data_IF_270439749419
#
_entry.id   IF_270439749419
#
_cell.length_a   1.000
_cell.length_b   1.000
_cell.length_c   1.000
_cell.angle_alpha   90.00
_cell.angle_beta   90.00
_cell.angle_gamma   90.00
#
_symmetry.space_group_name_H-M   'P 1'
#
loop_
_entity.id
_entity.type
_entity.pdbx_description
1 polymer ?
#
# COMPACT_ATOMS: atom_id res chain seq x y z
N UNK A 1 -13.07 1.54 10.89
CA UNK A 1 -12.75 3.12 10.37
C UNK A 1 -13.01 3.24 8.31
N UNK A 2 -12.42 1.91 8.12
CA UNK A 2 -12.42 1.92 6.86
C UNK A 2 -12.99 0.52 5.87
N UNK A 3 -14.04 0.38 6.88
CA UNK A 3 -14.62 -1.08 5.91
C UNK A 3 -15.65 -0.56 4.77
N UNK A 4 -15.77 -1.66 4.11
CA UNK A 4 -15.95 -1.02 2.90
C UNK A 4 -15.37 -0.40 1.91
N UNK A 5 -14.26 -0.23 1.98
CA UNK A 5 -12.88 0.58 1.45
C UNK A 5 -11.99 -0.26 1.14
N UNK A 6 -11.42 -0.27 0.26
CA UNK A 6 -9.54 -0.76 -0.09
C UNK A 6 -8.78 0.22 0.80
N UNK A 7 -8.01 -0.45 1.44
CA UNK A 7 -6.76 0.33 2.23
C UNK A 7 -5.47 -0.28 2.02
N UNK A 8 -4.68 0.63 2.06
CA UNK A 8 -3.26 1.05 1.73
C UNK A 8 -2.82 1.17 2.42
N UNK A 9 -2.37 0.07 3.91
CA UNK A 9 -1.63 0.64 4.92
C UNK A 9 0.12 0.25 4.82
N UNK A 10 0.59 1.70 4.88
CA UNK A 10 2.13 1.13 4.66
C UNK A 10 2.64 1.98 5.69
N UNK A 11 3.91 1.22 6.21
CA UNK A 11 5.05 1.62 7.40
C UNK A 11 6.47 2.62 6.41
N UNK A 12 6.62 3.62 7.63
CA UNK A 12 8.15 4.02 6.34
C UNK A 12 9.21 4.51 7.77
N UNK A 13 10.45 4.23 7.77
CA UNK A 13 11.18 4.25 8.59
C UNK A 13 11.06 5.48 9.57
N UNK A 14 11.57 6.58 9.00
CA UNK A 14 11.33 7.49 9.64
C UNK A 14 10.97 8.89 9.15
N UNK A 15 10.20 9.93 9.85
CA UNK A 15 10.05 11.00 9.00
C UNK A 15 11.30 12.23 8.98
N UNK A 16 11.46 13.14 8.42
CA UNK A 16 12.43 13.73 7.75
C UNK A 16 13.34 13.13 6.81
N UNK A 17 13.43 11.67 6.51
CA UNK A 17 14.28 11.12 6.00
C UNK A 17 14.08 11.26 4.32
N UNK A 18 14.88 11.03 3.24
CA UNK A 18 15.11 11.61 2.15
C UNK A 18 13.56 10.30 1.40
N UNK A 19 14.27 9.36 1.21
CA UNK A 19 13.47 8.07 0.77
C UNK A 19 11.89 8.22 1.12
N UNK A 20 11.99 8.68 2.56
CA UNK A 20 10.13 8.12 2.89
C UNK A 20 9.68 9.83 2.14
N UNK A 21 10.27 10.94 2.47
CA UNK A 21 9.70 11.93 1.61
C UNK A 21 9.47 12.26 0.43
N UNK A 22 10.23 11.53 -0.55
CA UNK A 22 9.92 11.03 -1.95
C UNK A 22 8.72 10.21 -1.95
N UNK A 23 8.35 8.71 -1.36
CA UNK A 23 7.53 8.22 -1.15
C UNK A 23 6.24 8.68 -0.91
N UNK A 24 6.03 9.60 0.00
CA UNK A 24 4.67 10.43 0.89
C UNK A 24 4.59 11.47 -0.52
N UNK A 25 4.95 12.29 -1.05
CA UNK A 25 5.22 12.93 -2.28
C UNK A 25 4.73 11.88 -3.46
N UNK A 26 4.67 10.99 -3.42
CA UNK A 26 4.37 9.96 -4.65
C UNK A 26 3.20 9.15 -4.39
N UNK A 27 2.69 9.19 -3.26
CA UNK A 27 1.69 8.74 -2.88
C UNK A 27 0.42 9.72 -2.72
N UNK A 28 1.00 11.05 -2.47
CA UNK A 28 0.25 12.37 -2.14
C UNK A 28 -0.38 12.47 -3.74
N UNK A 29 0.56 12.71 -4.63
CA UNK A 29 0.37 12.70 -5.98
C UNK A 29 -0.64 11.99 -6.66
N UNK A 30 -0.46 10.49 -5.88
CA UNK A 30 -1.19 9.67 -7.04
C UNK A 30 -2.72 9.37 -6.06
N UNK A 31 -2.75 10.04 -5.27
CA UNK A 31 -4.14 10.23 -3.92
C UNK A 31 -5.69 9.80 -4.73
N UNK A 32 -5.45 10.79 -5.71
CA UNK A 32 -7.08 10.72 -6.53
C UNK A 32 -7.00 10.19 -7.73
N UNK A 33 -6.35 9.10 -7.57
CA UNK A 33 -5.86 7.71 -8.18
C UNK A 33 -6.61 6.36 -7.65
N UNK A 34 -6.03 6.48 -6.36
CA UNK A 34 -6.48 5.65 -5.16
C UNK A 34 -8.01 5.88 -5.31
N UNK A 35 -8.13 7.05 -4.47
CA UNK A 35 -9.76 7.37 -4.41
C UNK A 35 -10.72 6.82 -5.74
N UNK A 36 -10.24 7.13 -7.02
CA UNK A 36 -11.18 6.71 -8.25
C UNK A 36 -11.34 4.99 -7.46
N UNK A 37 -10.38 4.44 -7.44
CA UNK A 37 -10.33 3.09 -6.67
C UNK A 37 -10.85 2.42 -5.68
N UNK A 38 -11.54 3.33 -5.09
CA UNK A 38 -12.39 3.41 -3.59
C UNK A 38 -10.97 2.61 -2.77
N UNK A 39 -10.06 3.49 -3.04
CA UNK A 39 -9.14 2.97 -1.86
C UNK A 39 -8.46 4.17 -1.59
N UNK A 40 -8.46 3.84 -0.22
CA UNK A 40 -7.58 4.76 1.29
C UNK A 40 -6.20 4.53 1.40
N UNK A 41 -5.49 5.54 1.84
CA UNK A 41 -3.95 5.23 1.80
C UNK A 41 -4.19 5.60 3.22
N UNK A 42 -3.19 4.98 4.54
CA UNK A 42 -3.25 5.09 5.62
C UNK A 42 -1.48 4.66 5.58
N UNK A 43 -0.67 5.90 5.97
CA UNK A 43 0.92 5.66 6.85
C UNK A 43 0.98 5.22 7.90
N UNK A 44 2.20 4.71 7.96
CA UNK A 44 2.48 4.84 9.74
C UNK A 44 4.41 4.95 9.73
N UNK A 45 4.69 5.31 10.99
CA UNK A 45 5.61 5.07 11.73
C UNK A 45 5.85 4.66 12.98
N UNK A 46 6.74 5.05 13.63
CA UNK A 46 7.26 4.96 15.19
C UNK A 46 7.27 6.62 15.31
N UNK A 47 7.59 7.73 14.81
CA UNK A 47 8.01 8.81 14.67
C UNK A 47 6.20 9.51 15.70
N UNK A 48 6.48 10.72 16.57
CA UNK A 48 5.44 11.06 17.63
C UNK A 48 4.46 11.93 16.14
N UNK A 49 3.44 12.04 16.82
CA UNK A 49 2.62 12.84 16.03
C UNK A 49 2.65 14.43 15.95
N UNK A 50 3.50 14.79 16.55
CA UNK A 50 4.10 16.50 16.93
C UNK A 50 5.22 16.02 15.22
N UNK A 51 5.88 15.22 15.02
CA UNK A 51 7.08 14.90 14.32
C UNK A 51 6.80 15.05 13.07
N UNK A 52 5.66 13.95 12.90
CA UNK A 52 4.53 13.77 11.33
C UNK A 52 3.73 14.92 10.93
N UNK A 53 3.34 16.16 12.03
CA UNK A 53 2.46 17.22 11.75
C UNK A 53 3.74 18.30 10.93
N UNK A 54 5.14 18.53 12.00
CA UNK A 54 5.75 19.37 11.45
C UNK A 54 6.56 18.82 9.97
N UNK A 55 6.29 17.17 9.71
CA UNK A 55 7.30 16.65 8.77
C UNK A 55 6.00 17.32 7.31
N UNK A 56 5.18 17.28 7.08
CA UNK A 56 4.13 17.40 6.39
C UNK A 56 3.95 18.78 5.64
N UNK A 57 4.14 19.67 7.54
CA UNK A 57 4.12 21.18 6.60
C UNK A 57 5.18 21.25 5.69
N UNK A 58 6.45 20.89 6.56
CA UNK A 58 7.87 20.90 5.79
C UNK A 58 7.72 20.53 4.31
N UNK A 59 7.08 19.28 4.05
CA UNK A 59 6.39 18.60 2.74
C UNK A 59 5.99 19.76 1.70
N UNK A 60 4.77 20.34 2.33
CA UNK A 60 4.10 21.50 1.82
C UNK A 60 5.23 22.65 1.59
N UNK A 61 5.52 22.88 2.25
CA UNK A 61 6.59 24.29 2.25
C UNK A 61 7.77 24.28 1.18
N UNK A 62 8.24 22.87 1.16
CA UNK A 62 9.32 22.69 0.38
C UNK A 62 9.05 21.97 -1.18
N UNK A 63 8.24 21.40 -0.94
CA UNK A 63 7.86 20.61 -3.04
C UNK A 63 6.20 21.13 -3.01
N UNK A 64 5.32 21.70 -2.21
CA UNK A 64 3.88 21.93 -2.97
C UNK A 64 3.22 21.28 -2.41
N UNK A 65 3.42 20.28 -2.40
CA UNK A 65 2.64 18.93 -1.81
C UNK A 65 1.46 18.72 -0.78
N UNK A 66 0.70 18.06 -0.60
CA UNK A 66 -0.46 18.62 0.72
C UNK A 66 -0.39 16.72 0.65
N UNK A 67 -0.04 16.46 1.73
CA UNK A 67 -0.29 15.25 2.44
C UNK A 67 -1.86 14.79 2.49
N UNK A 68 -2.58 14.61 2.20
CA UNK A 68 -4.14 14.19 2.11
C UNK A 68 -4.75 12.53 3.08
N UNK A 69 -3.84 12.18 3.68
CA UNK A 69 -4.08 10.89 4.08
C UNK A 69 -3.47 10.95 5.48
N UNK A 70 -4.51 10.12 6.54
CA UNK A 70 -3.25 9.93 7.88
C UNK A 70 -2.53 9.39 8.00
N UNK A 71 -1.41 9.54 8.97
CA UNK A 71 -0.48 8.45 9.31
C UNK A 71 -0.79 8.74 10.98
N UNK A 72 -0.79 7.36 10.94
CA UNK A 72 -0.34 6.44 12.36
C UNK A 72 0.57 6.86 13.63
N UNK A 73 0.39 7.60 14.65
CA UNK A 73 2.01 7.51 15.41
C UNK A 73 1.48 6.27 15.91
N UNK A 74 3.19 5.86 16.04
CA UNK A 74 2.97 4.49 16.47
C UNK A 74 4.35 3.98 17.76
N UNK A 75 3.93 5.24 18.91
CA UNK A 75 5.41 5.14 19.90
C UNK A 75 5.49 3.66 20.33
N UNK A 76 4.27 2.93 20.68
CA UNK A 76 4.83 1.92 21.41
C UNK A 76 4.80 0.70 20.31
N UNK A 77 5.15 0.95 19.10
CA UNK A 77 5.39 0.00 18.61
C UNK A 77 4.28 -1.11 18.23
N UNK A 78 3.33 -0.78 18.91
CA UNK A 78 2.28 -1.82 18.78
C UNK A 78 1.40 -2.32 17.64
N UNK A 79 1.22 -1.82 16.70
CA UNK A 79 0.81 -1.90 15.45
C UNK A 79 1.86 -2.40 14.36
N UNK A 80 3.40 -1.75 14.74
CA UNK A 80 4.37 -2.19 13.67
C UNK A 80 4.49 -3.52 14.25
N UNK A 81 4.63 -4.03 15.60
CA UNK A 81 4.79 -5.51 15.59
C UNK A 81 3.97 -6.07 15.22
N UNK A 82 2.48 -5.69 15.58
CA UNK A 82 1.38 -6.60 14.92
C UNK A 82 1.52 -7.33 13.75
N UNK A 83 1.67 -6.22 12.75
CA UNK A 83 1.79 -6.69 11.55
C UNK A 83 3.45 -6.59 10.82
N UNK A 84 4.44 -7.45 11.56
CA UNK A 84 5.28 -7.71 11.06
C UNK A 84 6.29 -7.14 10.42
N UNK A 85 6.22 -5.25 10.96
CA UNK A 85 6.79 -3.94 10.38
C UNK A 85 8.09 -3.86 10.85
N UNK A 86 8.48 -4.33 12.36
CA UNK A 86 9.89 -4.59 12.98
C UNK A 86 10.52 -5.96 12.27
N UNK A 87 11.57 -5.88 11.57
CA UNK A 87 12.10 -6.81 11.03
C UNK A 87 13.82 -7.15 11.72
N UNK A 88 13.92 -8.09 12.36
CA UNK A 88 15.32 -8.11 13.16
C UNK A 88 16.38 -8.39 11.99
N UNK A 89 17.39 -7.51 12.28
CA UNK A 89 18.64 -7.54 11.11
C UNK A 89 18.23 -6.40 10.08
N UNK A 90 17.08 -6.06 10.06
CA UNK A 90 16.79 -4.67 8.96
C UNK A 90 17.11 -3.50 9.19
N UNK A 91 16.43 -3.03 11.28
CA UNK A 91 16.65 -1.85 11.72
C UNK A 91 16.49 -2.44 12.77
N UNK A 92 17.42 -1.15 13.55
CA UNK A 92 16.87 -1.37 14.97
C UNK A 92 15.62 -1.24 16.01
N UNK A 93 14.72 -0.45 15.74
CA UNK A 93 13.76 -0.04 16.34
C UNK A 93 12.80 0.18 14.76
N UNK A 94 12.99 1.31 13.95
CA UNK A 94 12.17 1.69 12.84
C UNK A 94 11.64 0.47 12.17
N UNK A 95 10.17 0.93 11.47
CA UNK A 95 9.48 0.21 11.41
C UNK A 95 10.24 0.46 9.21
N UNK A 96 10.52 -1.19 8.27
CA UNK A 96 10.45 -1.48 7.46
C UNK A 96 9.75 -1.04 6.27
N UNK A 97 9.93 -0.61 5.04
CA UNK A 97 9.10 -0.10 4.20
C UNK A 97 7.61 -1.55 3.60
N UNK A 98 7.12 -1.72 4.49
CA UNK A 98 5.90 -2.77 4.39
C UNK A 98 4.43 -2.10 3.65
N UNK A 99 4.00 -2.97 3.17
CA UNK A 99 2.99 -2.58 2.52
C UNK A 99 1.76 -3.48 2.24
N UNK A 100 0.57 -3.20 3.08
CA UNK A 100 -0.80 -4.27 3.00
C UNK A 100 -1.73 -3.48 2.49
N UNK A 101 -2.13 -4.51 1.60
CA UNK A 101 -3.32 -3.98 0.50
C UNK A 101 -4.77 -4.60 1.46
N UNK A 102 -5.62 -4.08 1.78
CA UNK A 102 -6.75 -4.40 2.39
C UNK A 102 -7.90 -4.35 1.90
N UNK A 103 -8.97 -5.56 1.75
CA UNK A 103 -10.21 -5.40 1.04
C UNK A 103 -11.07 -4.75 1.67
N UNK A 104 -12.46 -4.40 0.93
CA UNK A 104 -13.45 -3.84 1.65
C UNK A 104 -13.70 -5.32 3.07
N UNK A 105 -13.51 -5.82 3.08
CA UNK A 105 -14.06 -6.84 3.60
C UNK A 105 -13.17 -6.83 5.02
N UNK A 106 -11.99 -6.28 4.99
CA UNK A 106 -10.50 -6.24 6.31
C UNK A 106 -9.77 -7.32 6.08
N UNK A 107 -9.77 -8.21 4.86
CA UNK A 107 -9.38 -9.02 4.04
C UNK A 107 -7.78 -8.87 3.97
N UNK A 108 -6.32 -9.32 3.94
CA UNK A 108 -5.65 -8.95 4.10
C UNK A 108 -5.33 -9.67 2.43
N UNK A 109 -5.01 -9.32 1.17
CA UNK A 109 -4.60 -9.83 -0.06
C UNK A 109 -3.64 -9.64 -0.44
N UNK A 110 -2.66 -8.82 0.14
CA UNK A 110 -1.34 -8.72 -0.83
C UNK A 110 -0.02 -7.92 0.26
N UNK A 111 1.03 -7.90 0.63
CA UNK A 111 1.78 -7.71 1.28
C UNK A 111 3.18 -7.60 0.71
N UNK A 112 4.08 -6.53 0.64
CA UNK A 112 4.94 -6.22 0.11
C UNK A 112 6.57 -5.36 0.82
N UNK A 113 7.42 -6.04 0.95
CA UNK A 113 8.72 -5.52 1.97
C UNK A 113 9.33 -4.67 0.82
N UNK A 114 10.10 -3.77 1.16
CA UNK A 114 11.14 -2.89 0.29
C UNK A 114 12.68 -2.98 1.36
N UNK A 115 13.84 -2.93 1.38
CA UNK A 115 15.04 -2.89 1.86
C UNK A 115 14.92 -1.25 2.20
N UNK A 116 15.12 -1.09 3.34
CA UNK A 116 15.47 0.43 3.94
C UNK A 116 16.01 1.17 2.90
N UNK A 117 16.85 1.39 2.53
CA UNK A 117 17.24 1.80 1.04
C UNK A 117 16.82 2.20 -0.18
N UNK A 118 15.56 1.44 -0.44
CA UNK A 118 14.70 1.83 -1.72
C UNK A 118 12.95 2.12 -1.53
N UNK A 119 13.46 3.15 -2.04
CA UNK A 119 11.67 3.83 -2.19
C UNK A 119 10.57 2.67 -3.06
N UNK A 120 9.80 2.48 -2.83
CA UNK A 120 8.64 1.97 -3.17
C UNK A 120 8.37 2.14 -4.74
N UNK A 121 7.63 1.52 -5.42
CA UNK A 121 6.70 1.84 -7.40
C UNK A 121 5.16 1.92 -6.41
N UNK A 122 4.75 3.63 -6.38
CA UNK A 122 3.56 3.85 -6.30
C UNK A 122 2.68 3.29 -7.42
N UNK A 123 2.93 3.10 -8.55
CA UNK A 123 2.26 2.54 -10.04
C UNK A 123 2.35 1.33 -9.85
N UNK A 124 2.93 0.23 -9.15
CA UNK A 124 2.71 -0.88 -8.78
C UNK A 124 1.09 -1.14 -7.99
N UNK A 125 1.31 -0.49 -6.76
CA UNK A 125 0.15 -0.56 -5.50
C UNK A 125 -0.96 -0.17 -6.22
N UNK A 126 -0.86 0.46 -6.70
CA UNK A 126 -1.93 1.36 -8.14
C UNK A 126 -2.68 -0.02 -8.97
N UNK A 127 -1.65 -0.59 -9.91
CA UNK A 127 -2.12 -1.57 -10.84
C UNK A 127 -2.02 -2.98 -9.90
N UNK A 128 -1.73 -2.89 -8.85
CA UNK A 128 -1.97 -4.34 -8.00
C UNK A 128 -3.39 -4.42 -7.40
N UNK A 129 -4.03 -2.99 -6.98
CA UNK A 129 -5.47 -2.52 -6.10
C UNK A 129 -6.03 -3.10 -7.46
N UNK A 130 -6.18 -2.58 -8.87
CA UNK A 130 -6.83 -2.50 -9.74
C UNK A 130 -7.12 -3.98 -10.01
N UNK A 131 -5.94 -4.81 -10.24
CA UNK A 131 -6.12 -6.14 -10.57
C UNK A 131 -6.85 -7.17 -10.18
N UNK A 132 -6.60 -6.48 -8.51
CA UNK A 132 -7.28 -7.03 -7.92
C UNK A 132 -8.86 -7.28 -7.78
N UNK A 133 -9.53 -5.92 -8.22
CA UNK A 133 -10.87 -5.42 -8.36
C UNK A 133 -11.35 -6.35 -9.16
N UNK A 134 -10.40 -6.16 -10.90
CA UNK A 134 -10.83 -7.02 -11.81
C UNK A 134 -11.21 -8.53 -11.60
N UNK A 135 -10.35 -9.09 -10.57
CA UNK A 135 -10.19 -10.35 -10.31
C UNK A 135 -11.59 -11.06 -9.80
N UNK A 136 -11.32 -10.37 -8.76
CA UNK A 136 -13.01 -9.99 -7.75
C UNK A 136 -14.43 -10.22 -8.88
N UNK A 137 -14.20 -8.90 -9.68
CA UNK A 137 -15.52 -8.39 -10.14
C UNK A 137 -16.41 -9.42 -10.79
N UNK A 138 -14.71 -10.13 -11.74
CA UNK A 138 -15.34 -10.88 -13.08
C UNK A 138 -15.03 -12.33 -13.01
N UNK A 139 -14.09 -12.84 -11.51
CA UNK A 139 -13.82 -14.08 -11.45
C UNK A 139 -13.07 -14.56 -11.99
N UNK A 140 -12.28 -13.88 -12.76
CA UNK A 140 -10.90 -14.16 -13.58
C UNK A 140 -9.20 -13.57 -12.82
N UNK A 141 -8.33 -14.46 -13.65
CA UNK A 141 -7.15 -14.06 -12.87
C UNK A 141 -6.51 -13.09 -13.66
N UNK A 142 -5.63 -12.17 -13.45
CA UNK A 142 -4.93 -11.27 -13.73
C UNK A 142 -3.27 -11.92 -14.74
N UNK A 143 -2.87 -11.81 -15.76
CA UNK A 143 -1.85 -11.87 -16.06
C UNK A 143 -0.53 -11.31 -15.25
N UNK A 144 0.49 -11.80 -15.86
CA UNK A 144 1.93 -10.62 -15.42
C UNK A 144 1.56 -9.31 -16.15
N UNK A 145 2.06 -8.41 -15.19
CA UNK A 145 1.54 -7.08 -15.64
C UNK A 145 0.37 -6.05 -15.98
N UNK A 146 -0.41 -7.43 -15.93
CA UNK A 146 -1.98 -7.21 -16.79
C UNK A 146 -2.91 -5.29 -16.09
N UNK A 147 -3.22 -5.01 -17.26
CA UNK A 147 -3.82 -3.66 -16.56
C UNK A 147 -5.10 -3.48 -16.82
N UNK A 148 -6.09 -2.47 -16.14
CA UNK A 148 -7.45 -2.39 -16.26
C UNK A 148 -7.55 -2.12 -18.17
N UNK A 149 -8.55 -3.02 -18.37
CA UNK A 149 -9.23 -3.45 -19.71
C UNK A 149 -8.36 -3.90 -20.77
N UNK A 150 -6.83 -4.65 -20.05
CA UNK A 150 -6.47 -5.75 -21.15
C UNK A 150 -7.27 -6.88 -20.65
N UNK A 151 -7.12 -8.14 -21.61
CA UNK A 151 -7.14 -9.34 -21.65
C UNK A 151 -6.89 -10.17 -20.09
N UNK A 152 -7.45 -10.92 -19.81
CA UNK A 152 -7.91 -11.46 -18.32
C UNK A 152 -7.72 -13.06 -18.62
N UNK A 153 -7.35 -13.85 -17.87
CA UNK A 153 -7.04 -15.42 -17.70
C UNK A 153 -8.33 -15.96 -17.58
N UNK A 154 -9.26 -16.72 -17.42
CA UNK A 154 -10.04 -17.40 -16.67
C UNK A 154 -9.01 -18.65 -15.48
N UNK A 155 -9.95 -18.55 -14.66
CA UNK A 155 -9.76 -19.08 -13.70
C UNK A 155 -9.56 -20.87 -13.99
N UNK A 156 -8.32 -21.33 -13.97
CA UNK A 156 -8.17 -23.00 -13.93
C UNK A 156 -9.72 -23.72 -13.74
N UNK A 157 -9.73 -25.08 -14.66
CA UNK A 157 -10.45 -26.03 -14.65
C UNK A 157 -10.28 -26.88 -12.97
N UNK A 158 -11.27 -26.67 -12.10
CA UNK A 158 -11.27 -27.57 -10.87
C UNK A 158 -11.44 -29.11 -10.82
N UNK A 159 -11.98 -29.64 -12.14
CA UNK A 159 -11.92 -31.05 -12.62
C UNK A 159 -11.37 -31.30 -14.26
N UNK A 160 -10.85 -33.00 -14.02
CA UNK A 160 -10.32 -33.05 -15.30
C UNK A 160 -12.03 -32.96 -16.50
N UNK A 161 -13.13 -33.34 -16.20
CA UNK A 161 -14.23 -33.02 -17.46
C UNK A 161 -14.06 -31.92 -17.75
N UNK A 162 -14.04 -29.94 -16.93
CA UNK A 162 -13.79 -29.24 -16.97
C UNK A 162 -12.35 -28.29 -17.85
N UNK A 163 -11.57 -29.44 -18.01
CA UNK A 163 -10.63 -29.92 -18.72
C UNK A 163 -10.40 -29.89 -20.13
N UNK A 164 -11.40 -30.70 -19.99
CA UNK A 164 -11.69 -30.87 -21.83
C UNK A 164 -11.46 -29.86 -22.82
N UNK A 165 -10.79 -29.90 -24.08
CA UNK A 165 -10.75 -29.10 -24.94
C UNK A 165 -11.77 -28.65 -25.55
N UNK A 166 -12.23 -27.88 -25.74
CA UNK A 166 -13.43 -27.50 -26.15
C UNK A 166 -13.63 -27.21 -27.91
#
# INVERSE_FOLDING_TARGET
DYQGKWLILFSHPSDFTPVCTTEFIAFARAHDKFAALNTELLGLSIDSKYAHIAWVRSIKEKFGVDIRFPIIEDLSMHVAHTYGMVMPGASDTSAVRATFVIDPQGVLRAMVYYPMSNGRSIREFLRLVAALQTADANKVATPENGQPGEPALASPPQTAEAAAPR
#
